data_IF_455301925673
#
_entry.id   IF_455301925673
#
_cell.length_a   1.000
_cell.length_b   1.000
_cell.length_c   1.000
_cell.angle_alpha   90.00
_cell.angle_beta   90.00
_cell.angle_gamma   90.00
#
_symmetry.space_group_name_H-M   'P 1'
#
loop_
_entity.id
_entity.type
_entity.pdbx_description
1 polymer ?
#
# COMPACT_ATOMS: atom_id res chain seq x y z
N UNK A 1 26.32 -10.83 15.54
CA UNK A 1 24.82 -10.74 15.75
C UNK A 1 24.19 -10.94 14.80
N UNK A 2 23.02 -11.68 15.05
CA UNK A 2 22.05 -12.04 14.26
C UNK A 2 21.62 -10.86 13.46
N UNK A 3 20.95 -10.36 12.28
CA UNK A 3 20.86 -8.76 11.27
C UNK A 3 19.45 -9.40 11.92
N UNK A 4 18.72 -7.85 11.97
CA UNK A 4 17.19 -7.25 12.03
C UNK A 4 16.24 -7.38 10.62
N UNK A 5 15.32 -7.97 11.11
CA UNK A 5 14.40 -7.81 9.73
C UNK A 5 14.29 -6.11 9.53
N UNK A 6 13.88 -5.44 10.18
CA UNK A 6 13.91 -3.36 9.86
C UNK A 6 14.50 -3.18 10.24
N UNK A 7 15.87 -2.32 9.89
CA UNK A 7 16.40 -1.27 10.41
C UNK A 7 15.94 0.37 10.08
N UNK A 8 16.89 1.11 10.36
CA UNK A 8 16.12 2.49 9.96
C UNK A 8 17.53 3.28 9.20
N UNK A 9 17.00 3.86 8.46
CA UNK A 9 18.09 4.07 6.85
C UNK A 9 18.12 5.71 7.01
N UNK A 10 19.17 6.35 6.70
CA UNK A 10 19.07 7.99 6.27
C UNK A 10 19.34 7.76 4.83
N UNK A 11 18.12 8.55 4.31
CA UNK A 11 17.77 8.60 2.74
C UNK A 11 18.12 10.35 2.72
N UNK A 12 17.93 10.85 1.40
CA UNK A 12 17.66 11.98 0.92
C UNK A 12 17.31 12.17 -0.88
N UNK A 13 16.53 12.80 -1.26
CA UNK A 13 15.60 13.40 -2.06
C UNK A 13 16.42 13.57 -3.55
N UNK A 14 16.43 12.57 -3.79
CA UNK A 14 17.38 12.70 -5.49
C UNK A 14 16.47 13.75 -6.89
N UNK A 15 15.43 13.15 -6.83
CA UNK A 15 14.61 14.31 -7.85
C UNK A 15 13.06 13.73 -6.81
N UNK A 16 12.21 14.63 -8.21
CA UNK A 16 10.81 15.00 -7.81
C UNK A 16 10.07 15.21 -9.40
N UNK A 17 9.02 14.15 -9.65
CA UNK A 17 8.08 14.50 -10.75
C UNK A 17 7.13 13.88 -10.33
N UNK A 18 6.09 15.26 -10.87
CA UNK A 18 4.59 15.00 -10.99
C UNK A 18 4.28 14.14 -11.84
N UNK A 19 3.46 12.77 -11.69
CA UNK A 19 3.34 11.64 -12.59
C UNK A 19 1.67 12.14 -13.42
N UNK A 20 1.06 12.41 -11.95
CA UNK A 20 -0.40 13.14 -12.57
C UNK A 20 -0.50 14.32 -11.69
N UNK A 21 -1.75 15.24 -11.57
CA UNK A 21 -2.14 16.04 -10.26
C UNK A 21 -2.30 15.97 -9.62
N UNK A 22 -2.62 14.89 -8.67
CA UNK A 22 -2.25 13.86 -7.49
C UNK A 22 -1.47 12.92 -7.44
N UNK A 23 -0.26 12.49 -8.29
CA UNK A 23 0.59 11.62 -7.46
C UNK A 23 1.61 12.53 -7.73
N UNK A 24 3.03 11.87 -6.74
CA UNK A 24 4.10 12.37 -7.04
C UNK A 24 5.41 11.60 -7.13
N UNK A 25 6.10 11.22 -8.00
CA UNK A 25 7.37 10.18 -7.67
C UNK A 25 8.20 11.12 -7.73
N UNK A 26 8.93 10.28 -6.14
CA UNK A 26 10.08 10.70 -5.38
C UNK A 26 11.21 9.69 -5.33
N UNK A 27 12.40 9.86 -5.69
CA UNK A 27 13.49 9.15 -6.09
C UNK A 27 14.14 9.34 -5.09
N UNK A 28 14.79 8.31 -3.82
CA UNK A 28 15.95 8.77 -2.97
C UNK A 28 17.37 7.89 -3.00
N UNK A 29 17.85 8.59 -2.80
CA UNK A 29 19.21 7.52 -2.54
C UNK A 29 19.95 8.20 -1.24
N UNK A 30 20.85 7.01 -0.68
CA UNK A 30 21.45 7.23 0.87
C UNK A 30 22.64 5.93 0.66
N UNK A 31 23.34 6.26 1.48
CA UNK A 31 24.70 5.07 1.52
C UNK A 31 24.28 3.77 1.71
N UNK A 32 23.54 3.77 2.67
CA UNK A 32 22.91 2.25 3.46
C UNK A 32 21.50 1.74 2.74
N UNK A 33 21.36 2.23 1.10
CA UNK A 33 20.01 2.45 0.99
C UNK A 33 20.39 0.97 0.04
N UNK A 34 21.97 0.71 -0.36
CA UNK A 34 22.26 -1.15 -0.42
C UNK A 34 22.17 -1.91 0.30
N UNK A 35 21.77 -1.63 2.02
CA UNK A 35 20.88 -2.59 2.37
C UNK A 35 19.99 -2.99 2.64
N UNK A 36 19.27 -2.31 2.25
CA UNK A 36 17.40 -2.53 1.55
C UNK A 36 17.05 -3.55 1.00
N UNK A 37 16.17 -4.26 1.00
CA UNK A 37 15.71 -5.02 0.53
C UNK A 37 14.02 -5.08 0.10
N UNK A 38 12.97 -5.30 -0.71
CA UNK A 38 11.83 -5.67 -1.25
C UNK A 38 11.57 -6.85 -0.91
N UNK A 39 10.22 -7.86 -0.84
CA UNK A 39 10.28 -9.04 -0.57
C UNK A 39 8.60 -9.36 -1.89
N UNK A 40 7.75 -7.95 -2.08
CA UNK A 40 6.83 -8.47 -2.70
C UNK A 40 6.25 -6.96 -2.88
N UNK A 41 5.58 -6.45 -4.15
CA UNK A 41 5.50 -5.29 -4.80
C UNK A 41 4.79 -4.59 -4.16
N UNK A 42 3.76 -4.94 -2.86
CA UNK A 42 3.05 -4.42 -1.56
C UNK A 42 3.76 -3.90 -0.70
N UNK A 43 5.06 -3.88 -0.32
CA UNK A 43 6.06 -3.71 0.52
C UNK A 43 6.39 -2.34 1.28
N UNK A 44 5.57 -2.62 2.30
CA UNK A 44 5.79 -1.52 2.94
C UNK A 44 6.99 -0.60 3.97
N UNK A 45 6.91 0.74 3.98
CA UNK A 45 7.66 0.97 4.49
C UNK A 45 7.62 2.19 5.64
N UNK A 46 8.05 3.23 6.52
CA UNK A 46 8.01 4.14 7.59
C UNK A 46 8.52 5.08 6.81
N UNK A 47 8.04 6.05 6.42
CA UNK A 47 8.92 7.34 6.40
C UNK A 47 8.48 8.08 7.71
N UNK A 48 9.89 8.82 7.89
CA UNK A 48 10.16 9.91 8.88
C UNK A 48 10.11 11.03 8.31
N UNK A 49 9.59 11.97 8.54
CA UNK A 49 9.67 13.61 7.70
C UNK A 49 10.67 14.78 8.99
N UNK A 50 10.81 15.37 9.14
CA UNK A 50 10.80 16.33 9.65
C UNK A 50 10.14 17.42 10.33
N UNK A 51 10.07 18.26 11.43
CA UNK A 51 8.97 18.27 11.68
C UNK A 51 8.87 19.78 11.36
N UNK A 52 7.85 20.82 11.89
CA UNK A 52 7.36 21.87 11.09
C UNK A 52 8.48 23.01 11.35
N UNK A 53 9.49 22.48 11.99
CA UNK A 53 10.52 24.07 12.37
C UNK A 53 11.65 23.19 11.65
N UNK A 54 11.82 22.29 10.67
CA UNK A 54 12.90 21.91 10.25
C UNK A 54 13.68 20.65 10.49
N UNK A 55 13.18 20.89 12.19
CA UNK A 55 13.93 19.58 13.07
C UNK A 55 14.24 18.28 12.48
N UNK A 56 14.98 18.44 12.52
CA UNK A 56 15.25 16.18 11.21
C UNK A 56 14.77 14.96 11.96
N UNK A 57 14.53 14.17 11.66
CA UNK A 57 14.03 13.22 12.21
C UNK A 57 15.32 12.40 13.19
N UNK A 58 15.04 11.69 14.16
CA UNK A 58 16.21 11.81 14.89
C UNK A 58 15.64 9.73 15.75
N UNK A 59 15.03 9.23 14.55
CA UNK A 59 15.11 7.84 14.77
C UNK A 59 15.93 6.98 15.45
N UNK A 60 16.55 6.43 16.23
CA UNK A 60 17.58 5.50 16.65
C UNK A 60 17.48 4.13 15.69
N UNK A 61 18.79 3.42 15.38
CA UNK A 61 18.83 2.18 14.47
C UNK A 61 19.02 1.12 15.41
N UNK A 62 18.15 0.67 16.53
CA UNK A 62 18.16 -0.05 17.42
C UNK A 62 16.68 -0.95 17.58
N UNK A 63 16.59 -1.75 18.00
CA UNK A 63 15.52 -2.96 17.45
C UNK A 63 14.68 -2.48 18.41
N UNK A 64 14.69 -1.80 19.83
CA UNK A 64 13.21 -0.99 20.65
C UNK A 64 13.38 0.87 19.67
N UNK A 65 13.96 0.61 18.52
CA UNK A 65 13.68 2.40 17.89
C UNK A 65 12.25 2.84 18.34
N UNK A 66 10.89 1.86 18.22
CA UNK A 66 9.76 2.09 17.97
C UNK A 66 9.27 2.37 19.48
N UNK A 67 9.82 1.39 20.53
CA UNK A 67 9.05 1.78 21.43
C UNK A 67 10.08 3.28 22.12
N UNK A 68 11.03 3.80 21.99
CA UNK A 68 11.63 5.12 21.60
C UNK A 68 11.10 6.20 21.30
N UNK A 69 10.44 5.77 19.90
CA UNK A 69 9.53 6.53 18.95
C UNK A 69 8.36 6.94 19.93
N UNK A 70 7.60 6.12 20.25
CA UNK A 70 6.28 6.14 21.38
C UNK A 70 6.50 6.83 22.61
N UNK A 71 7.54 6.81 22.92
CA UNK A 71 7.98 7.57 24.59
C UNK A 71 7.99 8.80 24.45
N UNK A 72 8.40 9.63 23.31
CA UNK A 72 8.40 10.77 22.86
C UNK A 72 7.38 11.64 22.52
N UNK A 73 6.97 12.97 23.10
CA UNK A 73 6.30 13.40 23.35
C UNK A 73 5.49 13.61 22.06
N UNK A 74 3.88 13.76 21.73
CA UNK A 74 3.51 13.32 20.65
C UNK A 74 3.30 15.01 19.41
N UNK A 75 4.02 16.14 20.27
CA UNK A 75 4.74 17.42 19.70
C UNK A 75 5.73 17.27 19.42
N UNK A 76 7.05 16.44 20.02
CA UNK A 76 7.86 16.44 19.44
C UNK A 76 8.56 15.54 18.76
N UNK A 77 7.79 14.63 18.41
CA UNK A 77 7.39 13.43 17.66
C UNK A 77 7.68 13.13 16.07
N UNK A 78 8.59 13.17 15.25
CA UNK A 78 8.85 13.48 14.25
C UNK A 78 7.53 12.14 13.37
N UNK A 79 6.89 13.23 12.50
CA UNK A 79 6.18 12.75 11.77
C UNK A 79 6.33 11.65 10.93
N UNK A 80 5.54 10.22 11.28
CA UNK A 80 5.84 9.26 10.70
C UNK A 80 4.38 8.78 9.82
N UNK A 81 4.72 7.89 8.45
CA UNK A 81 3.95 7.58 7.38
C UNK A 81 4.37 6.37 6.87
N UNK A 82 3.28 5.36 6.58
CA UNK A 82 3.34 4.23 5.80
C UNK A 82 3.63 4.58 4.56
N UNK A 83 4.45 4.39 3.51
CA UNK A 83 4.38 4.14 2.39
C UNK A 83 4.73 2.67 1.79
N UNK A 84 4.59 3.06 0.57
CA UNK A 84 4.68 1.38 -0.58
C UNK A 84 6.27 1.94 -1.21
N UNK A 85 7.26 0.74 -1.21
CA UNK A 85 7.89 0.64 -2.12
C UNK A 85 7.82 0.46 -3.55
N UNK A 86 7.63 1.79 -4.29
CA UNK A 86 7.10 1.89 -5.98
C UNK A 86 8.25 0.82 -6.66
N UNK A 87 9.28 1.20 -6.24
CA UNK A 87 11.17 0.10 -6.80
C UNK A 87 11.93 0.16 -6.01
N UNK A 88 12.87 -0.36 -6.04
CA UNK A 88 14.10 -0.90 -5.40
C UNK A 88 15.27 -1.25 -6.46
N UNK A 89 16.36 -0.13 -6.42
CA UNK A 89 17.63 -0.44 -6.87
C UNK A 89 18.87 -0.71 -5.74
N UNK A 90 18.85 -1.51 -5.02
CA UNK A 90 20.00 -1.39 -3.94
C UNK A 90 21.33 -0.99 -3.92
N UNK A 91 21.87 -2.06 -5.50
CA UNK A 91 22.93 -1.99 -6.12
C UNK A 91 23.10 -0.21 -6.40
N UNK A 92 22.21 -0.19 -7.08
CA UNK A 92 22.13 1.79 -7.71
C UNK A 92 21.79 2.37 -6.51
N UNK A 93 21.42 2.59 -5.07
CA UNK A 93 21.12 2.55 -4.06
C UNK A 93 19.77 3.99 -4.23
N UNK A 94 19.09 3.71 -5.49
CA UNK A 94 17.32 4.11 -6.09
C UNK A 94 16.62 3.87 -5.12
N UNK A 95 15.93 3.95 -4.27
CA UNK A 95 14.74 3.82 -3.50
C UNK A 95 13.57 5.05 -3.99
N UNK A 96 12.87 4.21 -5.37
CA UNK A 96 11.11 5.09 -5.79
C UNK A 96 9.80 4.97 -4.69
N UNK A 97 9.28 6.12 -4.60
CA UNK A 97 8.37 5.99 -3.54
C UNK A 97 7.46 6.90 -4.31
N UNK A 98 5.72 6.65 -4.47
CA UNK A 98 5.09 7.58 -5.52
C UNK A 98 4.23 7.89 -3.67
N UNK A 99 3.53 9.25 -4.06
CA UNK A 99 3.41 10.06 -3.07
C UNK A 99 1.81 10.61 -3.46
N UNK A 100 0.84 10.27 -2.97
CA UNK A 100 -0.54 10.75 -3.34
C UNK A 100 -0.33 12.48 -2.54
N UNK A 101 -1.19 13.43 -3.49
CA UNK A 101 -0.67 15.11 -2.95
C UNK A 101 -2.34 15.23 -3.06
N UNK A 102 -2.35 15.58 -1.51
CA UNK A 102 -3.65 15.92 -1.04
C UNK A 102 -3.55 17.83 -0.67
N UNK A 103 -2.74 18.29 -1.19
CA UNK A 103 -2.10 19.58 -0.17
C UNK A 103 -1.44 19.22 0.94
N UNK A 104 -1.46 21.05 1.17
CA UNK A 104 -0.72 20.45 2.61
C UNK A 104 -0.83 20.14 3.99
N UNK A 105 -2.49 20.30 3.97
CA UNK A 105 -2.93 19.27 5.44
C UNK A 105 -2.44 18.47 6.06
N UNK A 106 -1.25 17.61 5.16
CA UNK A 106 -0.82 16.27 6.33
C UNK A 106 0.89 16.32 6.19
N UNK A 107 1.41 15.81 6.96
CA UNK A 107 3.09 16.41 6.88
C UNK A 107 3.85 15.30 6.06
N UNK A 108 3.33 14.22 5.31
CA UNK A 108 4.17 14.05 4.61
C UNK A 108 3.85 14.53 2.97
N UNK A 109 2.53 14.96 2.82
CA UNK A 109 2.40 15.54 1.31
C UNK A 109 2.77 16.98 1.33
N UNK A 110 2.66 17.47 2.69
CA UNK A 110 3.56 19.10 2.59
C UNK A 110 4.58 18.99 2.54
N UNK A 111 5.72 17.74 2.84
CA UNK A 111 6.84 17.28 2.53
C UNK A 111 7.27 17.49 1.39
N UNK A 112 6.65 16.35 0.49
CA UNK A 112 6.69 16.27 -0.69
C UNK A 112 6.53 17.25 -1.55
N UNK A 113 5.44 18.21 -1.48
CA UNK A 113 5.40 19.40 -1.87
C UNK A 113 6.11 20.39 -2.04
N UNK A 114 7.18 20.64 -1.08
CA UNK A 114 8.01 21.79 -0.42
C UNK A 114 9.67 20.91 -0.91
N UNK A 115 10.13 19.75 -0.77
CA UNK A 115 11.13 19.18 -1.11
C UNK A 115 11.88 19.37 -1.82
N UNK A 116 12.92 19.74 -1.71
CA UNK A 116 14.32 19.63 -3.08
C UNK A 116 15.28 18.75 -2.97
N UNK A 117 15.98 18.14 -4.48
CA UNK A 117 16.71 17.43 -4.24
C UNK A 117 18.08 17.82 -3.32
N UNK A 118 18.27 16.69 -1.79
CA UNK A 118 19.15 16.89 -1.19
C UNK A 118 18.54 17.10 0.58
N UNK A 119 17.19 17.21 0.18
CA UNK A 119 15.87 16.98 1.41
C UNK A 119 16.13 16.01 2.27
N UNK A 120 16.39 15.93 3.54
CA UNK A 120 16.31 14.44 4.37
C UNK A 120 15.55 13.74 4.77
N UNK A 121 15.26 12.80 4.69
CA UNK A 121 14.25 11.75 5.65
C UNK A 121 15.13 10.55 6.14
N UNK A 122 14.25 9.87 7.64
CA UNK A 122 14.72 8.83 7.99
C UNK A 122 14.03 7.73 7.72
N UNK A 123 14.31 6.30 6.84
CA UNK A 123 13.31 5.35 6.52
C UNK A 123 13.24 4.01 7.55
N UNK A 124 12.62 3.23 8.02
CA UNK A 124 12.10 1.89 8.51
C UNK A 124 12.30 0.67 6.86
N UNK A 125 12.80 0.12 7.00
CA UNK A 125 12.71 -0.56 5.60
C UNK A 125 13.46 -2.19 5.97
N UNK A 126 13.09 -2.93 4.99
CA UNK A 126 13.56 -4.02 5.37
C UNK A 126 15.03 -4.36 5.05
N UNK A 127 15.92 -5.30 5.65
CA UNK A 127 17.34 -5.44 6.00
C UNK A 127 17.67 -6.57 4.97
N UNK A 128 18.70 -6.28 4.39
CA UNK A 128 18.94 -7.52 2.83
C UNK A 128 20.21 -8.31 3.29
N UNK A 129 20.37 -8.04 4.81
CA UNK A 129 20.97 -8.94 5.80
C UNK A 129 20.62 -10.19 6.77
N UNK A 130 19.28 -10.03 6.56
CA UNK A 130 18.45 -10.57 7.20
C UNK A 130 17.61 -11.76 6.52
N UNK A 131 18.05 -13.26 7.28
CA UNK A 131 17.68 -14.30 6.31
C UNK A 131 16.50 -14.87 6.50
N UNK A 132 15.91 -14.29 8.02
CA UNK A 132 14.47 -14.50 8.06
C UNK A 132 13.35 -14.14 7.02
N UNK A 133 12.33 -14.55 8.16
CA UNK A 133 11.04 -14.17 7.11
C UNK A 133 10.80 -12.75 7.57
N UNK A 134 10.33 -11.77 6.97
CA UNK A 134 10.29 -10.21 6.42
C UNK A 134 8.50 -9.97 6.13
N UNK A 135 8.16 -9.11 7.29
CA UNK A 135 6.90 -8.79 7.08
C UNK A 135 7.03 -7.36 6.22
N UNK A 136 5.29 -6.80 6.48
CA UNK A 136 5.19 -5.71 5.88
C UNK A 136 4.11 -5.47 4.36
N UNK A 137 4.09 -6.57 3.64
CA UNK A 137 3.86 -6.79 2.61
C UNK A 137 2.26 -7.48 2.66
N UNK A 138 1.74 -8.35 1.64
CA UNK A 138 0.28 -9.31 2.04
C UNK A 138 0.15 -9.78 0.32
N UNK A 139 1.12 -8.87 -0.78
CA UNK A 139 0.63 -10.09 -1.86
C UNK A 139 1.41 -10.88 -1.74
N UNK A 140 0.83 -12.02 -1.42
CA UNK A 140 1.06 -13.60 -1.34
C UNK A 140 0.00 -14.53 -2.20
N UNK A 141 -0.03 -14.64 -3.82
CA UNK A 141 -0.88 -15.73 -4.00
C UNK A 141 -0.20 -16.76 -4.28
N UNK A 142 -1.38 -17.37 -4.50
CA UNK A 142 -0.86 -18.91 -4.13
C UNK A 142 -0.64 -19.28 -5.90
N UNK A 143 0.10 -20.34 -6.17
CA UNK A 143 1.26 -20.79 -7.41
C UNK A 143 -0.10 -21.53 -8.25
N UNK A 144 0.60 -20.49 -9.21
CA UNK A 144 -0.66 -21.07 -9.99
C UNK A 144 -2.44 -20.66 -10.20
N UNK A 145 -2.22 -19.57 -9.96
CA UNK A 145 -3.10 -18.72 -9.74
C UNK A 145 -4.22 -18.37 -10.57
N UNK A 146 -5.22 -18.70 -10.82
CA UNK A 146 -6.33 -18.74 -12.27
C UNK A 146 -6.66 -17.98 -12.58
N UNK A 147 -7.65 -16.86 -11.16
CA UNK A 147 -8.16 -15.50 -11.08
C UNK A 147 -8.12 -14.68 -10.12
N UNK A 148 -7.68 -13.64 -10.30
CA UNK A 148 -7.10 -12.49 -9.44
C UNK A 148 -8.49 -10.94 -9.72
N UNK A 149 -8.85 -10.51 -8.05
CA UNK A 149 -9.24 -9.76 -8.29
C UNK A 149 -8.36 -8.68 -7.39
N UNK A 150 -8.45 -7.35 -8.08
CA UNK A 150 -7.61 -6.21 -7.16
C UNK A 150 -8.47 -5.23 -7.67
N UNK A 151 -8.61 -4.55 -5.84
CA UNK A 151 -9.91 -3.04 -5.86
C UNK A 151 -8.55 -2.51 -4.63
N UNK A 152 -8.34 -1.16 -5.49
CA UNK A 152 -7.49 -0.22 -4.60
C UNK A 152 -8.29 1.46 -4.92
N UNK A 153 -7.61 1.99 -4.11
CA UNK A 153 -7.65 3.44 -4.29
C UNK A 153 -6.11 4.60 -4.60
N UNK A 154 -6.36 5.44 -5.09
CA UNK A 154 -4.75 6.21 -5.19
C UNK A 154 -3.71 5.96 -4.28
N UNK A 155 -4.30 5.94 -3.17
CA UNK A 155 -2.61 5.46 -1.86
C UNK A 155 -2.65 4.41 -1.95
N UNK A 156 -3.48 2.44 -2.52
CA UNK A 156 -3.14 1.69 -3.25
C UNK A 156 -2.76 1.42 -4.46
N UNK A 157 -2.63 2.68 -5.40
CA UNK A 157 -2.35 2.88 -6.84
C UNK A 157 -0.74 1.95 -6.84
N UNK A 158 0.32 2.51 -6.03
CA UNK A 158 1.36 2.23 -6.14
C UNK A 158 1.84 0.30 -5.92
N UNK A 159 1.50 0.22 -5.06
CA UNK A 159 1.16 -1.39 -4.58
C UNK A 159 0.72 -2.17 -5.57
N UNK A 160 -0.74 -1.81 -6.35
CA UNK A 160 -1.52 -2.42 -6.98
C UNK A 160 -0.53 -2.32 -8.74
N UNK A 161 0.25 -1.29 -9.05
CA UNK A 161 1.00 -0.95 -10.24
C UNK A 161 2.24 -2.47 -9.90
N UNK A 162 2.52 -2.16 -8.76
CA UNK A 162 3.78 -3.24 -8.88
C UNK A 162 3.29 -4.60 -9.21
N UNK A 163 2.02 -4.81 -8.26
CA UNK A 163 1.38 -6.06 -8.34
C UNK A 163 0.86 -7.00 -10.03
N UNK A 164 0.28 -5.53 -10.88
CA UNK A 164 0.10 -6.36 -12.11
C UNK A 164 1.39 -6.24 -12.98
N UNK A 165 2.48 -5.34 -12.54
CA UNK A 165 3.69 -5.71 -13.50
C UNK A 165 4.62 -6.68 -12.64
N UNK A 166 4.31 -7.54 -11.75
CA UNK A 166 4.78 -8.52 -11.09
C UNK A 166 4.38 -9.22 -12.46
N UNK A 167 2.78 -9.77 -12.42
CA UNK A 167 2.15 -10.35 -13.12
C UNK A 167 2.17 -10.78 -14.86
N UNK A 168 2.77 -9.63 -14.72
CA UNK A 168 2.90 -9.53 -16.64
C UNK A 168 4.46 -9.99 -17.23
N UNK A 169 5.65 -10.66 -16.35
CA UNK A 169 6.15 -10.76 -16.19
C UNK A 169 6.14 -12.73 -15.85
N UNK A 170 4.57 -13.53 -15.68
CA UNK A 170 4.33 -14.32 -15.48
C UNK A 170 4.33 -15.09 -16.46
N UNK A 171 4.99 -16.17 -16.51
CA UNK A 171 4.49 -16.94 -17.92
C UNK A 171 3.24 -17.96 -18.30
N UNK A 172 2.06 -17.91 -17.47
CA UNK A 172 0.66 -17.98 -17.00
C UNK A 172 0.18 -17.09 -16.47
N UNK A 173 -0.45 -16.35 -16.34
CA UNK A 173 -1.20 -15.14 -15.67
C UNK A 173 -2.58 -15.45 -15.66
N UNK A 174 -2.89 -15.16 -14.48
CA UNK A 174 -4.35 -15.20 -14.20
C UNK A 174 -4.99 -14.12 -14.84
N UNK A 175 -6.55 -14.58 -15.16
CA UNK A 175 -7.26 -13.94 -15.72
C UNK A 175 -7.99 -12.61 -14.55
N UNK A 176 -7.70 -11.58 -14.99
CA UNK A 176 -7.66 -10.41 -14.30
C UNK A 176 -8.80 -8.90 -13.93
N UNK A 177 -9.12 -9.09 -12.68
CA UNK A 177 -10.22 -7.84 -12.87
C UNK A 177 -9.35 -6.77 -12.09
N UNK A 178 -9.26 -5.53 -12.46
CA UNK A 178 -8.58 -4.72 -11.65
C UNK A 178 -9.07 -3.23 -11.95
N UNK A 179 -9.93 -2.95 -10.41
CA UNK A 179 -10.51 -1.90 -10.80
C UNK A 179 -9.58 -0.82 -9.62
N UNK A 180 -9.55 0.64 -10.00
CA UNK A 180 -8.19 1.57 -9.43
C UNK A 180 -9.35 2.95 -9.38
N UNK A 181 -9.65 3.38 -8.36
CA UNK A 181 -10.48 4.64 -7.82
C UNK A 181 -9.11 5.45 -7.65
N UNK A 182 -9.19 6.81 -8.75
CA UNK A 182 -8.42 7.90 -8.67
C UNK A 182 -9.13 9.15 -8.75
N UNK A 183 -8.66 10.41 -7.90
CA UNK A 183 -9.34 10.97 -7.91
C UNK A 183 -9.91 11.59 -9.24
N UNK A 184 -9.21 11.92 -10.60
CA UNK A 184 -9.54 12.18 -11.97
C UNK A 184 -9.40 11.53 -12.84
N UNK A 185 -10.11 11.60 -13.89
CA UNK A 185 -9.32 11.03 -14.85
C UNK A 185 -8.01 11.62 -15.67
N UNK A 186 -7.36 12.43 -15.51
CA UNK A 186 -5.93 12.77 -15.09
C UNK A 186 -5.03 12.25 -14.80
N UNK A 187 -5.74 11.52 -13.33
CA UNK A 187 -4.95 10.41 -12.63
C UNK A 187 -4.37 8.94 -13.26
N UNK A 188 -4.80 8.66 -14.23
CA UNK A 188 -4.69 7.38 -15.06
C UNK A 188 -3.51 7.44 -15.29
N UNK A 189 -2.44 6.27 -14.92
CA UNK A 189 -1.48 6.20 -15.49
C UNK A 189 -1.52 5.07 -16.34
N UNK A 190 -0.40 4.57 -17.26
CA UNK A 190 0.28 3.52 -18.00
C UNK A 190 0.24 2.71 -17.03
N UNK A 191 -0.09 1.62 -17.18
CA UNK A 191 -0.12 0.16 -16.73
C UNK A 191 0.03 -0.54 -18.03
N UNK A 192 0.98 -1.89 -17.68
CA UNK A 192 0.52 -3.20 -18.03
C UNK A 192 -0.36 -3.87 -19.06
N UNK A 193 -0.71 -4.44 -19.87
CA UNK A 193 -1.98 -5.33 -20.84
C UNK A 193 -1.11 -6.55 -20.69
N UNK A 194 -2.32 -7.39 -20.83
CA UNK A 194 -1.77 -9.14 -21.44
C UNK A 194 -3.54 -9.23 -21.90
N UNK A 195 -3.84 -10.27 -22.56
CA UNK A 195 -4.82 -10.82 -22.73
C UNK A 195 -5.33 -11.88 -21.39
N UNK A 196 -6.59 -11.11 -20.72
CA UNK A 196 -7.25 -11.43 -19.64
C UNK A 196 -7.18 -10.64 -18.57
N UNK A 197 -6.34 -9.32 -18.63
CA UNK A 197 -6.57 -8.29 -17.52
C UNK A 197 -7.68 -7.75 -18.05
N UNK A 198 -8.81 -7.13 -17.69
CA UNK A 198 -9.53 -5.77 -17.28
C UNK A 198 -9.28 -4.92 -16.38
N UNK A 199 -8.64 -4.23 -16.85
CA UNK A 199 -8.23 -2.87 -15.88
C UNK A 199 -9.47 -2.03 -16.08
N UNK A 200 -10.12 -1.35 -15.15
CA UNK A 200 -10.92 -0.28 -15.42
C UNK A 200 -10.64 0.65 -14.26
N UNK A 201 -10.51 1.99 -14.75
CA UNK A 201 -10.05 3.30 -13.82
C UNK A 201 -11.39 3.52 -13.12
N UNK A 202 -11.12 3.99 -12.01
CA UNK A 202 -12.63 4.57 -11.32
C UNK A 202 -12.46 5.69 -11.18
N UNK A 203 -12.57 7.39 -11.86
CA UNK A 203 -12.39 8.61 -12.11
C UNK A 203 -13.24 8.82 -10.37
N UNK A 204 -13.25 9.58 -9.67
CA UNK A 204 -14.28 9.85 -8.88
C UNK A 204 -15.07 11.00 -9.24
N UNK A 205 -13.99 11.91 -9.75
CA UNK A 205 -14.52 13.40 -10.59
C UNK A 205 -14.77 14.47 -9.68
N UNK A 206 -15.31 15.63 -10.13
CA UNK A 206 -15.64 16.83 -9.33
C UNK A 206 -16.91 16.60 -8.64
N UNK A 207 -17.63 15.40 -8.67
CA UNK A 207 -18.75 15.54 -7.59
C UNK A 207 -18.71 14.84 -6.47
N UNK A 208 -19.07 15.25 -5.27
CA UNK A 208 -18.49 14.73 -3.50
C UNK A 208 -19.39 13.22 -3.60
N UNK A 209 -18.51 12.45 -4.40
CA UNK A 209 -18.23 10.84 -3.94
C UNK A 209 -17.54 10.72 -3.09
N UNK A 210 -17.95 9.94 -2.02
CA UNK A 210 -17.24 9.62 -0.73
C UNK A 210 -16.22 9.08 -1.10
N UNK A 211 -14.94 9.06 -1.15
CA UNK A 211 -13.88 8.42 -0.68
C UNK A 211 -13.89 6.90 -0.77
N UNK A 212 -13.59 5.84 -1.53
CA UNK A 212 -13.89 4.45 -2.15
C UNK A 212 -15.10 4.45 -2.48
N UNK A 213 -15.88 5.23 -2.75
CA UNK A 213 -17.78 5.03 -3.18
C UNK A 213 -17.69 3.82 -4.51
N UNK A 214 -16.72 4.20 -5.13
CA UNK A 214 -16.63 3.67 -6.57
C UNK A 214 -15.89 2.37 -6.76
N UNK A 215 -15.57 2.16 -5.24
CA UNK A 215 -14.42 0.54 -5.00
C UNK A 215 -15.82 -0.22 -4.69
N UNK A 216 -16.78 0.21 -4.08
CA UNK A 216 -17.77 -0.48 -3.58
C UNK A 216 -18.79 -0.91 -4.52
N UNK A 217 -18.91 0.21 -5.57
CA UNK A 217 -19.87 -0.28 -6.43
C UNK A 217 -19.07 -1.23 -7.47
N UNK A 218 -17.51 -0.96 -7.69
CA UNK A 218 -16.93 -1.88 -8.32
C UNK A 218 -16.65 -3.65 -7.73
N UNK A 219 -16.97 -3.58 -6.36
CA UNK A 219 -17.13 -5.19 -5.57
C UNK A 219 -18.49 -5.46 -5.81
N UNK A 220 -19.75 -4.80 -5.85
CA UNK A 220 -20.58 -5.31 -6.18
C UNK A 220 -21.00 -5.94 -7.39
N UNK A 221 -20.31 -5.05 -8.58
CA UNK A 221 -20.21 -5.54 -9.98
C UNK A 221 -19.13 -6.50 -9.75
N UNK A 222 -17.97 -7.17 -9.72
CA UNK A 222 -17.12 -8.14 -9.77
C UNK A 222 -17.54 -9.76 -9.80
N UNK A 223 -17.04 -10.01 -10.97
CA UNK A 223 -17.81 -11.19 -11.21
C UNK A 223 -16.59 -12.30 -10.16
N UNK A 224 -17.32 -12.97 -9.47
CA UNK A 224 -16.86 -13.76 -8.52
C UNK A 224 -16.98 -15.19 -8.82
N UNK A 225 -15.69 -16.65 -8.15
CA UNK A 225 -16.53 -17.84 -8.96
C UNK A 225 -17.18 -18.32 -8.00
N UNK A 226 -18.16 -19.24 -8.65
CA UNK A 226 -18.97 -19.90 -7.91
C UNK A 226 -17.97 -20.89 -7.11
N UNK A 227 -16.72 -21.17 -7.39
CA UNK A 227 -15.82 -22.81 -6.44
C UNK A 227 -15.64 -21.63 -5.08
N UNK A 228 -15.39 -20.27 -5.18
CA UNK A 228 -14.50 -20.05 -3.22
C UNK A 228 -16.01 -19.18 -2.81
N UNK A 229 -17.13 -19.87 -2.88
CA UNK A 229 -17.93 -19.63 -1.90
C UNK A 229 -17.81 -20.62 -0.77
N UNK A 230 -18.30 -19.84 0.13
CA UNK A 230 -18.19 -20.33 1.61
C UNK A 230 -19.28 -21.66 2.01
N UNK A 231 -19.41 -22.82 2.60
CA UNK A 231 -20.30 -23.06 2.76
C UNK A 231 -21.22 -22.62 4.52
N UNK A 232 -22.12 -22.62 4.81
CA UNK A 232 -22.74 -22.08 5.60
C UNK A 232 -22.43 -20.53 6.01
N UNK A 233 -23.44 -20.07 7.34
CA UNK A 233 -23.73 -18.55 7.90
C UNK A 233 -22.07 -18.53 8.32
N UNK A 234 -20.96 -17.40 7.41
CA UNK A 234 -20.04 -16.99 8.01
C UNK A 234 -19.83 -15.75 9.18
N UNK A 235 -20.17 -15.82 10.19
CA UNK A 235 -19.56 -15.23 11.24
C UNK A 235 -18.54 -13.81 11.64
N UNK A 236 -19.19 -12.81 11.34
CA UNK A 236 -17.64 -11.81 10.83
C UNK A 236 -17.84 -10.78 12.21
N UNK A 237 -16.83 -11.33 12.81
CA UNK A 237 -16.26 -10.12 13.63
C UNK A 237 -16.55 -8.70 13.52
N UNK A 238 -17.42 -7.72 13.91
CA UNK A 238 -17.94 -6.49 13.73
C UNK A 238 -16.34 -6.00 13.90
N UNK A 239 -15.80 -5.29 12.73
CA UNK A 239 -14.06 -4.30 12.99
C UNK A 239 -14.90 -3.33 13.00
N UNK A 240 -14.41 -2.81 14.35
CA UNK A 240 -14.87 -0.87 14.62
C UNK A 240 -13.96 -0.49 13.86
N UNK A 241 -13.99 0.16 12.55
CA UNK A 241 -13.35 0.92 11.94
C UNK A 241 -12.43 1.95 12.19
N UNK A 242 -13.16 2.61 13.33
CA UNK A 242 -12.82 3.82 14.43
C UNK A 242 -11.39 3.07 15.65
N UNK A 243 -11.35 2.28 15.80
CA UNK A 243 -10.52 1.58 16.75
C UNK A 243 -9.57 0.78 16.49
N UNK A 244 -10.18 -0.08 15.20
CA UNK A 244 -9.55 -1.43 15.12
C UNK A 244 -8.63 -1.25 13.69
N UNK A 245 -7.33 -1.92 13.45
CA UNK A 245 -6.97 -2.36 12.18
C UNK A 245 -7.91 -3.05 11.41
N UNK A 246 -8.43 -2.65 10.18
CA UNK A 246 -8.81 -3.03 9.66
C UNK A 246 -7.61 -4.18 8.30
N UNK A 247 -7.20 -5.48 8.50
CA UNK A 247 -6.19 -6.41 8.01
C UNK A 247 -6.83 -7.66 7.96
N UNK A 248 -7.63 -8.00 7.14
CA UNK A 248 -7.59 -9.65 6.77
C UNK A 248 -6.68 -9.90 5.66
N UNK A 249 -5.86 -11.02 5.78
CA UNK A 249 -5.31 -11.82 5.07
C UNK A 249 -5.53 -13.30 4.06
N UNK A 250 -5.77 -13.24 3.24
CA UNK A 250 -5.51 -14.17 2.87
C UNK A 250 -4.86 -15.52 3.55
N UNK A 251 -5.08 -16.99 3.50
CA UNK A 251 -4.79 -18.62 4.13
C UNK A 251 -4.03 -19.05 2.77
N UNK A 252 -4.20 -18.27 1.40
CA UNK A 252 -4.32 -19.49 0.11
C UNK A 252 -4.58 -21.22 0.39
N UNK A 253 -5.85 -21.08 0.34
CA UNK A 253 -6.31 -22.74 0.37
C UNK A 253 -6.29 -23.63 -1.22
N UNK A 254 -6.41 -22.57 -2.23
CA UNK A 254 -6.40 -23.35 -3.29
C UNK A 254 -5.62 -22.26 -4.32
N UNK A 255 -5.84 -22.79 -5.69
CA UNK A 255 -5.20 -21.67 -6.73
C UNK A 255 -6.32 -21.17 -7.38
N UNK A 256 -7.32 -20.84 -6.85
CA UNK A 256 -8.76 -20.83 -7.99
C UNK A 256 -8.66 -19.19 -8.26
N UNK A 257 -9.07 -18.82 -7.22
CA UNK A 257 -9.15 -17.10 -6.70
C UNK A 257 -8.39 -16.84 -5.81
N UNK A 258 -8.11 -15.43 -6.08
CA UNK A 258 -7.46 -14.08 -4.61
C UNK A 258 -7.45 -12.88 -5.02
N UNK A 259 -8.11 -12.28 -4.34
CA UNK A 259 -8.37 -11.30 -3.46
C UNK A 259 -7.89 -10.02 -3.02
N UNK A 260 -7.41 -9.17 -4.17
CA UNK A 260 -6.51 -7.94 -3.05
C UNK A 260 -7.11 -6.71 -3.52
N UNK A 261 -7.58 -6.27 -1.95
CA UNK A 261 -8.28 -5.12 -1.81
C UNK A 261 -7.98 -4.40 -0.50
N UNK A 262 -7.29 -2.66 -1.10
CA UNK A 262 -6.76 -1.93 -0.42
C UNK A 262 -7.32 -0.36 -0.60
N UNK A 263 -7.24 0.42 0.26
CA UNK A 263 -7.73 1.55 0.39
C UNK A 263 -8.17 2.21 1.28
N UNK A 264 -9.39 3.21 1.37
CA UNK A 264 -10.11 3.93 2.76
C UNK A 264 -10.68 2.56 3.40
N UNK A 265 -10.74 3.41 4.83
CA UNK A 265 -11.05 2.21 5.51
C UNK A 265 -12.38 1.75 5.29
N UNK A 266 -13.53 2.49 5.66
CA UNK A 266 -14.50 2.37 5.71
C UNK A 266 -15.19 1.70 4.26
N UNK A 267 -14.50 2.20 3.09
CA UNK A 267 -14.85 1.64 1.85
C UNK A 267 -14.47 0.03 1.88
N UNK A 268 -13.27 -0.23 2.64
CA UNK A 268 -12.80 -1.60 2.63
C UNK A 268 -13.71 -2.63 3.58
N UNK A 269 -13.79 -1.83 4.87
CA UNK A 269 -14.82 -2.24 5.43
C UNK A 269 -16.31 -3.05 5.31
N UNK A 270 -17.10 -1.93 4.07
CA UNK A 270 -17.96 -2.10 2.98
C UNK A 270 -17.48 -3.66 2.49
N UNK A 271 -16.89 -3.03 1.12
CA UNK A 271 -16.80 -4.57 0.70
C UNK A 271 -16.37 -5.76 1.24
N UNK A 272 -15.74 -5.22 2.58
CA UNK A 272 -15.49 -7.10 3.38
C UNK A 272 -16.49 -7.87 3.49
N UNK A 273 -17.88 -6.81 4.02
CA UNK A 273 -19.15 -7.21 4.28
C UNK A 273 -20.05 -7.84 3.39
N UNK A 274 -19.78 -6.93 2.36
CA UNK A 274 -20.49 -7.45 1.13
C UNK A 274 -20.08 -8.68 0.40
N UNK A 275 -18.60 -8.66 0.06
CA UNK A 275 -18.04 -9.60 -0.03
C UNK A 275 -17.94 -11.45 1.07
N UNK A 276 -18.28 -11.30 1.87
CA UNK A 276 -18.08 -12.24 3.17
C UNK A 276 -19.29 -12.58 3.60
N UNK A 277 -20.52 -11.54 4.05
CA UNK A 277 -22.04 -11.97 4.44
C UNK A 277 -22.35 -12.30 3.35
N UNK A 278 -22.78 -11.15 2.17
CA UNK A 278 -23.42 -11.05 1.07
C UNK A 278 -23.43 -11.88 0.23
N UNK A 279 -22.67 -12.13 -0.87
CA UNK A 279 -21.60 -12.77 -1.79
C UNK A 279 -21.20 -14.31 -0.88
N UNK A 280 -20.95 -14.23 0.73
CA UNK A 280 -20.50 -15.49 0.99
C UNK A 280 -19.16 -16.26 0.42
N UNK A 281 -18.04 -15.25 -0.09
CA UNK A 281 -16.78 -15.73 -0.34
C UNK A 281 -15.93 -15.78 0.70
N UNK A 282 -15.67 -17.43 0.35
CA UNK A 282 -14.48 -17.46 1.59
C UNK A 282 -13.51 -16.34 1.86
N UNK A 283 -13.57 -15.85 3.28
CA UNK A 283 -12.51 -15.09 3.35
C UNK A 283 -11.28 -15.80 3.49
N UNK A 284 -10.98 -16.79 3.37
CA UNK A 284 -9.05 -17.66 3.36
C UNK A 284 -8.65 -17.25 1.62
N UNK A 285 -9.47 -16.50 0.58
CA UNK A 285 -9.36 -16.11 -0.54
C UNK A 285 -8.98 -14.64 -0.80
N UNK A 286 -9.26 -13.70 0.07
CA UNK A 286 -9.51 -12.03 0.39
C UNK A 286 -8.69 -11.75 1.63
N UNK A 287 -7.74 -10.64 0.87
CA UNK A 287 -6.34 -9.64 1.22
C UNK A 287 -7.06 -8.65 1.47
N UNK A 288 -7.51 -7.81 2.53
CA UNK A 288 -8.11 -6.55 2.64
C UNK A 288 -7.45 -5.97 3.58
N UNK A 289 -7.01 -4.96 3.36
CA UNK A 289 -6.33 -3.94 3.94
C UNK A 289 -6.99 -2.33 3.90
N UNK A 290 -7.46 -1.82 4.95
CA UNK A 290 -7.46 -0.29 5.25
C UNK A 290 -6.03 0.80 5.35
N UNK A 291 -5.80 1.05 4.50
CA UNK A 291 -4.58 1.98 4.19
C UNK A 291 -4.63 3.11 5.21
N UNK A 292 -5.71 3.99 4.63
CA UNK A 292 -5.72 5.24 5.50
C UNK A 292 -7.60 5.41 5.61
N UNK A 293 -8.15 6.40 6.40
CA UNK A 293 -9.25 6.65 6.69
C UNK A 293 -9.50 8.30 6.55
N UNK A 294 -10.71 8.81 5.87
CA UNK A 294 -11.10 10.05 6.15
C UNK A 294 -11.23 10.64 7.16
N UNK A 295 -11.00 12.15 7.33
CA UNK A 295 -10.99 13.12 8.22
C UNK A 295 -10.59 12.58 9.94
N UNK A 296 -9.35 11.18 9.58
CA UNK A 296 -8.26 10.59 10.27
C UNK A 296 -6.96 10.78 9.99
N UNK A 297 -5.95 11.09 11.03
CA UNK A 297 -4.42 10.91 11.18
C UNK A 297 -4.43 9.89 11.77
N UNK A 298 -3.96 8.71 11.22
CA UNK A 298 -3.33 7.58 11.08
C UNK A 298 -1.99 7.99 11.79
N UNK A 299 -1.46 7.84 13.34
CA UNK A 299 -0.50 7.59 13.92
C UNK A 299 0.90 6.58 12.96
#
# INVERSE_FOLDING_TARGET
MSERPYRIFEAFLVSKQMLTPHMARLTFDGEHIADMTTRAPDQRIKLFFPMDDGTPPAIPNRPDWYEIYKSIPPAERAPMRTYTIRSLDADARELVVDFVMHGDNGPASRWAMYAEPGDRIQISAPNRRFDGVIGGFDWEPPAGLSQLLLIADETALPAAAGILEEIAGWKAKPATQAFIEVPSEADVIDLPRWDGLRLTWLPRGQHDHAFGAQMVAAAEAAEIPASVLGAGAMELEAVDVDHDILWDRAETIDNAFYGWIAGETAAVSRIRTLFIKEKRIDRRHLTMMGYWRHGKVRA
#
